data_IF_835934490640
#
_entry.id   IF_835934490640
#
_cell.length_a   1.000
_cell.length_b   1.000
_cell.length_c   1.000
_cell.angle_alpha   90.00
_cell.angle_beta   90.00
_cell.angle_gamma   90.00
#
_symmetry.space_group_name_H-M   'P 1'
#
loop_
_entity.id
_entity.type
_entity.pdbx_description
1 polymer ?
#
# COMPACT_ATOMS: atom_id res chain seq x y z
N UNK A 1 62.64 29.42 14.01
CA UNK A 1 60.89 29.02 14.27
C UNK A 1 60.05 28.77 12.44
N UNK A 2 60.04 27.45 12.13
CA UNK A 2 59.42 27.02 10.98
C UNK A 2 58.16 26.44 11.15
N UNK A 3 56.79 26.80 10.73
CA UNK A 3 55.58 26.34 11.07
C UNK A 3 55.33 25.47 10.17
N UNK A 4 54.61 24.16 10.36
CA UNK A 4 54.24 23.26 9.87
C UNK A 4 52.64 23.44 9.74
N UNK A 5 51.82 22.72 8.74
CA UNK A 5 50.27 23.21 8.76
C UNK A 5 49.71 21.58 9.02
N UNK A 6 48.89 21.45 9.56
CA UNK A 6 47.87 20.60 10.14
C UNK A 6 46.82 20.07 8.66
N UNK A 7 47.25 18.71 8.47
CA UNK A 7 45.97 18.07 7.81
C UNK A 7 44.77 17.68 8.44
N UNK A 8 43.31 18.20 8.24
CA UNK A 8 42.65 18.10 8.51
C UNK A 8 41.50 16.88 8.21
N UNK A 9 41.61 15.67 8.54
CA UNK A 9 40.99 14.43 7.63
C UNK A 9 39.46 14.40 8.01
N UNK A 10 38.53 15.27 6.71
CA UNK A 10 37.40 14.47 7.29
C UNK A 10 36.79 13.21 6.90
N UNK A 11 36.42 12.65 8.20
CA UNK A 11 35.53 11.11 7.62
C UNK A 11 33.97 11.46 7.31
N UNK A 12 34.14 10.62 6.30
CA UNK A 12 32.44 11.05 5.77
C UNK A 12 31.48 9.66 6.47
N UNK A 13 30.81 10.00 7.27
CA UNK A 13 30.35 8.89 8.17
C UNK A 13 28.83 8.70 7.30
N UNK A 14 28.94 7.34 6.30
CA UNK A 14 27.79 7.05 5.78
C UNK A 14 26.68 6.23 6.78
N UNK A 15 25.79 7.16 6.07
CA UNK A 15 24.32 6.70 7.36
C UNK A 15 23.35 5.54 5.87
N UNK A 16 23.91 4.54 6.84
CA UNK A 16 23.04 3.08 6.39
C UNK A 16 21.28 3.01 6.77
N UNK A 17 20.55 3.70 6.19
CA UNK A 17 19.32 4.16 6.32
C UNK A 17 18.53 2.44 6.35
N UNK A 18 18.45 1.54 7.15
CA UNK A 18 17.65 0.37 7.13
C UNK A 18 16.15 0.54 6.63
N UNK A 19 15.61 0.52 5.38
CA UNK A 19 14.17 0.27 5.22
C UNK A 19 13.81 -0.63 5.83
N UNK A 20 13.35 -0.81 7.30
CA UNK A 20 12.03 -2.43 7.76
C UNK A 20 11.12 -1.96 7.26
N UNK A 21 10.93 -3.22 6.44
CA UNK A 21 9.90 -4.04 5.26
C UNK A 21 8.82 -4.48 7.04
N UNK A 22 7.97 -4.08 7.26
CA UNK A 22 7.12 -4.49 8.33
C UNK A 22 6.31 -5.74 7.58
N UNK A 23 6.77 -6.87 8.09
CA UNK A 23 6.28 -8.89 7.34
C UNK A 23 4.74 -8.32 7.78
N UNK A 24 3.57 -8.75 6.92
CA UNK A 24 2.59 -8.47 6.68
C UNK A 24 2.12 -9.41 7.85
N UNK A 25 0.61 -9.08 8.54
CA UNK A 25 0.33 -9.82 9.54
C UNK A 25 -0.60 -11.01 9.44
N UNK A 26 0.22 -11.75 9.70
CA UNK A 26 -0.71 -13.56 9.52
C UNK A 26 -1.81 -13.67 9.98
N UNK A 27 -3.06 -14.08 9.70
CA UNK A 27 -4.05 -13.99 10.16
C UNK A 27 -3.94 -15.36 11.14
N UNK A 28 -3.73 -16.97 10.80
CA UNK A 28 -3.68 -17.95 11.14
C UNK A 28 -2.75 -18.02 12.98
N UNK A 29 -1.87 -17.21 12.54
CA UNK A 29 -0.86 -16.97 13.83
C UNK A 29 -0.89 -16.08 15.09
N UNK A 30 -1.63 -14.57 14.29
CA UNK A 30 -2.02 -13.41 15.19
C UNK A 30 -3.21 -12.81 15.22
N UNK A 31 -4.17 -13.36 14.45
CA UNK A 31 -5.44 -12.59 14.34
C UNK A 31 -6.59 -13.75 14.97
N UNK A 32 -6.36 -14.72 14.42
CA UNK A 32 -7.25 -16.42 15.13
C UNK A 32 -6.86 -16.33 16.01
N UNK A 33 -5.95 -16.50 17.29
CA UNK A 33 -5.99 -16.60 18.21
C UNK A 33 -6.61 -15.14 19.26
N UNK A 34 -6.83 -13.78 18.43
CA UNK A 34 -7.61 -13.05 19.52
C UNK A 34 -9.10 -13.41 18.78
N UNK A 35 -9.62 -13.87 17.60
CA UNK A 35 -11.06 -14.28 17.31
C UNK A 35 -11.29 -14.98 18.30
N UNK A 36 -10.58 -16.28 18.54
CA UNK A 36 -11.10 -17.19 19.27
C UNK A 36 -11.20 -16.63 20.42
N UNK A 37 -10.25 -16.29 21.30
CA UNK A 37 -10.64 -16.09 23.00
C UNK A 37 -11.71 -14.83 23.04
N UNK A 38 -11.58 -13.43 21.89
CA UNK A 38 -12.40 -12.53 22.04
C UNK A 38 -14.13 -12.59 21.66
N UNK A 39 -13.84 -12.78 20.60
CA UNK A 39 -15.30 -12.89 19.78
C UNK A 39 -15.97 -14.57 19.86
N UNK A 40 -15.13 -15.56 19.55
CA UNK A 40 -16.83 -16.99 19.29
C UNK A 40 -17.05 -17.50 20.24
N UNK A 41 -17.15 -16.10 21.80
CA UNK A 41 -18.11 -17.00 22.93
C UNK A 41 -19.29 -16.37 21.90
N UNK A 42 -19.40 -15.45 21.56
CA UNK A 42 -21.09 -15.16 20.90
C UNK A 42 -21.21 -14.83 19.03
N UNK A 43 -20.05 -15.01 18.52
CA UNK A 43 -20.18 -15.07 17.21
C UNK A 43 -19.74 -16.33 16.54
N UNK A 44 -20.35 -17.42 16.55
CA UNK A 44 -19.83 -18.91 16.18
C UNK A 44 -20.84 -19.14 15.70
N UNK A 45 -21.05 -20.55 14.78
CA UNK A 45 -22.09 -21.41 14.50
C UNK A 45 -22.74 -21.77 15.49
N UNK A 46 -24.24 -21.54 15.40
CA UNK A 46 -25.55 -22.13 16.34
C UNK A 46 -24.68 -23.28 17.17
N UNK A 47 -24.98 -23.18 18.39
CA UNK A 47 -24.49 -24.15 19.34
C UNK A 47 -25.13 -24.17 20.84
N UNK A 48 -24.99 -25.52 21.28
CA UNK A 48 -25.20 -25.35 22.60
C UNK A 48 -25.06 -25.48 23.79
N UNK A 49 -25.67 -24.51 24.83
CA UNK A 49 -25.33 -24.11 25.88
C UNK A 49 -26.46 -24.07 26.95
N UNK A 50 -26.28 -25.10 27.83
CA UNK A 50 -26.87 -25.16 28.79
C UNK A 50 -28.05 -25.92 28.49
N UNK A 51 -27.88 -26.54 27.34
CA UNK A 51 -29.50 -27.81 26.51
C UNK A 51 -30.45 -26.60 26.24
N UNK A 52 -29.82 -25.38 25.39
CA UNK A 52 -30.53 -24.39 24.73
C UNK A 52 -29.76 -24.04 23.61
N UNK A 53 -30.49 -24.17 22.62
CA UNK A 53 -30.08 -23.74 20.94
C UNK A 53 -29.23 -21.98 21.56
N UNK A 54 -28.35 -21.61 20.82
CA UNK A 54 -27.47 -20.30 20.67
C UNK A 54 -27.77 -20.42 19.32
N UNK A 55 -28.19 -19.17 19.14
CA UNK A 55 -27.88 -18.85 17.56
C UNK A 55 -26.70 -17.54 18.03
N UNK A 56 -25.71 -17.10 16.92
CA UNK A 56 -24.72 -15.96 16.69
C UNK A 56 -25.29 -14.93 16.90
N UNK A 57 -24.96 -14.08 17.56
CA UNK A 57 -25.16 -12.44 17.93
C UNK A 57 -25.07 -11.90 16.47
N UNK A 58 -26.33 -10.64 16.59
CA UNK A 58 -26.57 -9.83 15.32
C UNK A 58 -26.39 -10.62 14.28
N UNK A 59 -26.66 -12.29 13.84
CA UNK A 59 -26.96 -12.67 13.16
C UNK A 59 -24.92 -13.19 12.18
N UNK A 60 -24.02 -12.20 13.15
CA UNK A 60 -22.26 -12.51 12.63
C UNK A 60 -22.02 -13.86 13.57
N UNK A 61 -21.44 -14.44 12.34
CA UNK A 61 -20.42 -15.30 12.31
C UNK A 61 -18.65 -14.83 12.01
N UNK A 62 -17.93 -15.24 13.18
CA UNK A 62 -16.34 -14.73 13.13
C UNK A 62 -15.42 -16.33 12.88
N UNK A 63 -16.33 -17.55 13.12
CA UNK A 63 -15.66 -18.90 13.26
C UNK A 63 -15.43 -19.33 11.43
N UNK A 64 -15.48 -18.48 10.27
CA UNK A 64 -15.35 -18.88 9.06
C UNK A 64 -14.98 -17.76 8.38
N UNK A 65 -14.20 -17.87 7.46
CA UNK A 65 -13.61 -16.55 6.63
C UNK A 65 -14.91 -16.02 5.72
N UNK A 66 -15.68 -17.32 5.05
CA UNK A 66 -17.15 -17.03 4.18
C UNK A 66 -18.19 -15.93 5.54
N UNK A 67 -18.30 -16.44 6.37
CA UNK A 67 -19.35 -15.93 7.00
C UNK A 67 -18.43 -14.28 7.66
N UNK A 68 -17.54 -13.98 8.13
CA UNK A 68 -16.83 -12.88 8.06
C UNK A 68 -17.46 -11.63 7.11
N UNK A 69 -16.54 -12.82 6.27
CA UNK A 69 -17.10 -11.47 4.54
C UNK A 69 -18.20 -10.99 4.14
N UNK A 70 -19.34 -12.34 4.65
CA UNK A 70 -20.96 -12.05 4.73
C UNK A 70 -21.37 -11.18 5.20
N UNK A 71 -21.14 -10.93 6.49
CA UNK A 71 -21.26 -9.98 7.61
C UNK A 71 -22.52 -10.23 8.21
N UNK A 72 -23.34 -9.83 9.50
CA UNK A 72 -24.38 -10.06 10.14
C UNK A 72 -25.51 -9.33 9.67
N UNK A 73 -26.66 -9.13 10.51
CA UNK A 73 -27.95 -8.57 10.39
C UNK A 73 -28.14 -6.92 9.95
N UNK A 74 -26.90 -6.47 10.20
CA UNK A 74 -26.95 -4.88 9.64
C UNK A 74 -25.62 -4.83 8.18
N UNK A 75 -25.25 -5.70 8.11
CA UNK A 75 -24.20 -6.16 6.89
C UNK A 75 -23.17 -6.31 6.89
N UNK A 76 -22.21 -5.76 6.44
CA UNK A 76 -20.67 -5.78 6.07
C UNK A 76 -20.11 -5.69 7.30
N UNK A 77 -19.48 -6.41 8.49
CA UNK A 77 -18.92 -5.71 9.64
C UNK A 77 -17.21 -5.87 9.04
N UNK A 78 -16.87 -6.30 8.26
CA UNK A 78 -15.34 -6.81 7.70
C UNK A 78 -15.03 -5.85 6.06
N UNK A 79 -14.40 -4.90 6.15
CA UNK A 79 -13.77 -3.98 4.88
C UNK A 79 -12.73 -4.03 4.95
N UNK A 80 -12.64 -5.29 4.01
CA UNK A 80 -10.42 -5.49 3.41
C UNK A 80 -10.20 -3.82 2.95
N UNK A 81 -8.91 -3.46 3.37
CA UNK A 81 -8.04 -2.20 3.31
C UNK A 81 -8.86 -1.30 3.81
N UNK A 82 -9.94 -1.15 4.89
CA UNK A 82 -10.78 -0.02 5.57
C UNK A 82 -10.97 0.29 6.92
N UNK A 83 -9.99 -0.17 7.52
CA UNK A 83 -10.46 -0.63 9.40
C UNK A 83 -11.25 0.55 10.03
N UNK A 84 -11.23 2.16 9.29
CA UNK A 84 -12.05 2.77 9.89
C UNK A 84 -13.42 3.07 9.48
N UNK A 85 -14.11 1.93 9.03
CA UNK A 85 -14.81 1.95 8.65
C UNK A 85 -15.55 0.58 8.46
N UNK A 86 -14.85 -0.47 9.38
CA UNK A 86 -14.87 -1.80 9.47
C UNK A 86 -15.61 -2.04 11.12
N UNK A 87 -16.70 -2.36 10.91
CA UNK A 87 -17.65 -2.19 12.74
C UNK A 87 -16.75 -3.76 13.23
N UNK A 88 -15.87 -4.17 12.70
CA UNK A 88 -15.04 -5.24 13.77
C UNK A 88 -14.19 -4.90 14.15
N UNK A 89 -13.61 -3.68 13.55
CA UNK A 89 -12.38 -2.95 14.37
C UNK A 89 -13.28 -2.15 15.37
N UNK A 90 -14.22 -1.32 14.90
CA UNK A 90 -14.43 0.06 15.46
C UNK A 90 -14.96 -0.03 16.71
N UNK A 91 -15.99 -1.47 16.56
CA UNK A 91 -16.55 -1.68 18.02
C UNK A 91 -15.76 -2.26 19.16
N UNK A 92 -14.48 -2.75 18.96
CA UNK A 92 -13.27 -3.33 19.71
C UNK A 92 -12.64 -1.84 20.39
N UNK A 93 -13.08 -0.88 20.00
CA UNK A 93 -11.98 0.47 20.50
C UNK A 93 -13.13 1.96 20.47
N UNK A 94 -14.39 1.17 21.00
CA UNK A 94 -15.45 2.05 21.46
C UNK A 94 -14.88 2.15 22.82
N UNK A 95 -15.34 3.29 23.82
CA UNK A 95 -15.88 3.32 25.19
C UNK A 95 -16.61 1.79 25.08
N UNK A 96 -15.98 1.50 27.02
CA UNK A 96 -16.40 -0.19 27.22
C UNK A 96 -18.08 0.46 27.95
N UNK A 97 -18.36 1.89 28.29
CA UNK A 97 -20.21 1.53 28.11
C UNK A 97 -20.96 1.85 26.93
N UNK A 98 -20.52 2.09 25.80
CA UNK A 98 -21.13 1.93 24.72
C UNK A 98 -21.70 0.82 24.30
N UNK A 99 -22.77 0.77 23.99
CA UNK A 99 -24.00 -0.39 24.29
C UNK A 99 -23.19 -1.27 22.95
N UNK A 100 -22.77 -0.68 21.84
CA UNK A 100 -21.87 -1.62 20.40
C UNK A 100 -20.21 -1.92 20.93
N UNK A 101 -19.90 -1.51 22.37
CA UNK A 101 -18.70 -2.32 22.65
C UNK A 101 -18.19 -3.49 22.48
N UNK A 102 -17.57 -4.18 21.64
CA UNK A 102 -17.36 -5.83 21.17
C UNK A 102 -15.98 -6.27 22.27
N UNK A 103 -15.68 -7.05 23.26
CA UNK A 103 -16.48 -7.91 23.54
C UNK A 103 -17.83 -7.03 24.68
N UNK A 104 -18.92 -7.39 24.78
CA UNK A 104 -19.94 -6.81 26.29
C UNK A 104 -19.49 -7.71 27.52
N UNK A 105 -19.09 -8.62 27.28
CA UNK A 105 -18.35 -9.50 28.34
C UNK A 105 -17.30 -10.00 28.39
N UNK A 106 -16.34 -10.12 29.33
CA UNK A 106 -14.95 -10.93 28.87
C UNK A 106 -14.13 -9.27 29.16
N UNK A 107 -12.76 -9.98 28.70
CA UNK A 107 -11.48 -8.69 28.75
C UNK A 107 -11.59 -8.05 27.51
N UNK A 108 -11.74 -6.93 27.38
CA UNK A 108 -11.19 -5.97 25.73
C UNK A 108 -9.99 -6.51 24.89
N UNK A 109 -10.36 -6.43 23.85
CA UNK A 109 -8.91 -6.26 23.12
C UNK A 109 -7.90 -5.63 23.73
N UNK A 110 -6.38 -6.01 23.90
CA UNK A 110 -5.33 -5.48 24.00
C UNK A 110 -4.94 -4.43 23.56
N UNK A 111 -4.14 -3.06 23.47
CA UNK A 111 -3.88 -1.94 22.42
C UNK A 111 -3.12 -2.84 21.36
N UNK A 112 -2.29 -3.83 21.92
CA UNK A 112 -1.68 -4.60 20.63
C UNK A 112 -2.66 -5.19 20.04
N UNK A 113 -3.69 -6.40 20.84
CA UNK A 113 -4.45 -6.65 19.60
C UNK A 113 -5.41 -5.93 18.72
N UNK A 114 -6.08 -5.25 19.55
CA UNK A 114 -6.51 -3.78 18.55
C UNK A 114 -5.57 -3.64 17.03
N UNK A 115 -4.22 -3.21 17.67
CA UNK A 115 -3.60 -2.95 16.47
C UNK A 115 -3.26 -3.55 15.53
N UNK A 116 -2.94 -5.42 15.63
CA UNK A 116 -3.02 -6.05 14.83
C UNK A 116 -3.93 -6.49 14.48
N UNK A 117 -5.11 -6.89 14.74
CA UNK A 117 -6.60 -6.58 14.31
C UNK A 117 -6.58 -5.27 12.89
N UNK A 118 -7.04 -4.40 13.40
CA UNK A 118 -6.63 -2.94 12.50
C UNK A 118 -5.55 -3.11 11.61
N UNK A 119 -4.17 -3.34 11.60
CA UNK A 119 -3.34 -3.80 10.34
C UNK A 119 -3.42 -4.86 9.86
N UNK A 120 -3.95 -5.86 9.92
CA UNK A 120 -4.66 -7.17 9.05
C UNK A 120 -5.42 -6.25 8.57
N UNK A 121 -7.13 -6.18 9.07
CA UNK A 121 -7.73 -5.30 8.11
C UNK A 121 -7.44 -4.35 7.13
N UNK A 122 -6.59 -3.54 7.49
CA UNK A 122 -5.43 -2.10 6.20
C UNK A 122 -4.67 -3.10 5.43
N UNK A 123 -3.99 -3.86 5.59
CA UNK A 123 -3.75 -5.01 4.56
C UNK A 123 -3.93 -5.88 4.05
N UNK A 124 -5.70 -6.09 4.15
CA UNK A 124 -7.02 -6.40 3.14
C UNK A 124 -7.70 -7.60 3.71
N UNK A 125 -6.79 -7.61 4.62
CA UNK A 125 -7.84 -8.81 5.65
C UNK A 125 -7.38 -10.36 4.81
N UNK A 126 -6.18 -10.58 4.72
CA UNK A 126 -5.77 -11.85 4.25
C UNK A 126 -5.86 -12.87 5.33
N UNK A 127 -7.07 -13.77 4.70
CA UNK A 127 -6.95 -15.14 6.18
C UNK A 127 -6.29 -15.84 5.61
N UNK A 128 -5.30 -15.61 4.67
CA UNK A 128 -3.93 -16.85 4.30
C UNK A 128 -4.79 -17.96 3.58
N UNK A 129 -4.75 -18.97 4.24
CA UNK A 129 -5.37 -20.42 3.60
C UNK A 129 -6.74 -20.90 4.69
N UNK A 130 -7.04 -20.18 5.69
CA UNK A 130 -7.75 -20.63 6.39
C UNK A 130 -9.58 -20.08 6.45
N UNK A 131 -9.98 -21.49 5.73
CA UNK A 131 -11.57 -21.34 5.54
C UNK A 131 -12.48 -21.27 6.57
N UNK A 132 -12.10 -21.72 8.17
CA UNK A 132 -12.90 -21.74 9.05
C UNK A 132 -14.30 -23.05 9.13
N UNK A 133 -15.20 -22.83 10.05
CA UNK A 133 -16.23 -23.44 9.96
C UNK A 133 -17.21 -23.22 8.66
N UNK A 134 -17.63 -24.33 7.84
CA UNK A 134 -18.09 -24.63 6.65
C UNK A 134 -19.71 -24.91 6.60
N UNK A 135 -19.69 -24.92 8.23
CA UNK A 135 -21.35 -25.26 8.30
C UNK A 135 -22.32 -24.37 7.44
N UNK A 136 -23.44 -24.63 6.96
CA UNK A 136 -24.39 -23.70 6.52
C UNK A 136 -23.95 -22.75 5.98
N UNK A 137 -22.86 -22.76 4.91
CA UNK A 137 -22.57 -21.80 4.09
C UNK A 137 -23.13 -22.01 2.78
N UNK A 138 -23.52 -20.90 2.43
CA UNK A 138 -24.85 -20.87 0.99
C UNK A 138 -23.04 -21.17 0.00
N UNK A 139 -24.59 -22.30 -0.56
CA UNK A 139 -23.61 -23.00 -1.75
C UNK A 139 -23.36 -21.97 -3.58
N UNK A 140 -23.55 -20.94 -3.22
CA UNK A 140 -23.69 -19.72 -3.97
C UNK A 140 -21.73 -18.62 -3.55
N UNK A 141 -21.72 -18.62 -2.39
CA UNK A 141 -20.75 -18.47 -2.08
C UNK A 141 -19.38 -18.97 -2.45
N UNK A 142 -18.82 -18.79 -3.53
CA UNK A 142 -17.24 -19.26 -3.87
C UNK A 142 -16.56 -19.64 -3.07
N UNK A 143 -16.30 -21.36 -3.40
CA UNK A 143 -15.10 -22.01 -2.60
C UNK A 143 -14.21 -20.98 -2.11
N UNK A 144 -13.53 -21.29 -0.74
CA UNK A 144 -12.86 -20.02 0.33
C UNK A 144 -12.02 -19.36 -0.53
N UNK A 145 -12.05 -17.67 -0.26
CA UNK A 145 -11.53 -17.09 -1.36
C UNK A 145 -9.98 -17.40 -1.93
N UNK A 146 -9.98 -17.91 -2.85
CA UNK A 146 -9.04 -18.08 -3.65
C UNK A 146 -8.92 -16.42 -3.94
N UNK A 147 -7.76 -15.75 -3.43
CA UNK A 147 -7.09 -14.09 -4.01
C UNK A 147 -8.67 -13.31 -3.42
N UNK A 148 -7.95 -12.40 -2.23
CA UNK A 148 -8.17 -11.16 -2.40
C UNK A 148 -6.59 -10.51 -2.76
N UNK A 149 -5.92 -11.11 -3.79
CA UNK A 149 -5.01 -9.86 -4.03
C UNK A 149 -4.99 -10.76 -5.49
N UNK A 150 -6.05 -10.34 -6.21
CA UNK A 150 -5.87 -9.65 -7.80
C UNK A 150 -4.98 -8.80 -7.80
N UNK A 151 -3.95 -9.11 -8.39
CA UNK A 151 -3.05 -7.70 -8.76
C UNK A 151 -3.43 -6.35 -8.72
N UNK A 152 -3.55 -5.51 -8.00
CA UNK A 152 -3.96 -4.58 -8.01
C UNK A 152 -4.08 -3.89 -8.97
N UNK A 153 -4.73 -3.07 -9.40
CA UNK A 153 -5.01 -2.04 -11.10
C UNK A 153 -3.83 -2.32 -11.27
N UNK A 154 -2.95 -0.86 -10.34
CA UNK A 154 -1.51 -0.77 -10.76
C UNK A 154 -0.44 -1.94 -11.01
N UNK A 155 -0.88 -3.00 -10.17
CA UNK A 155 0.36 -3.84 -10.58
C UNK A 155 0.12 -4.67 -11.61
N UNK A 156 -1.39 -4.87 -12.17
CA UNK A 156 -1.45 -5.26 -13.83
C UNK A 156 -1.02 -4.32 -14.62
N UNK A 157 -1.21 -3.33 -14.55
CA UNK A 157 -0.85 -1.79 -15.40
C UNK A 157 0.31 -1.83 -15.50
N UNK A 158 1.06 -2.14 -14.27
CA UNK A 158 2.68 -1.85 -14.71
C UNK A 158 3.21 -3.02 -14.89
N UNK A 159 2.95 -4.42 -14.95
CA UNK A 159 3.23 -5.86 -15.52
C UNK A 159 2.89 -5.55 -16.71
N UNK A 160 2.10 -4.92 -17.72
CA UNK A 160 1.74 -4.53 -18.64
C UNK A 160 2.45 -3.86 -19.85
N UNK A 161 3.21 -2.72 -18.64
CA UNK A 161 4.01 -1.58 -19.05
C UNK A 161 4.85 -2.08 -19.39
N UNK A 162 5.69 -3.32 -18.45
CA UNK A 162 6.89 -3.68 -18.02
C UNK A 162 7.21 -4.79 -18.97
N UNK A 163 6.25 -5.01 -20.16
CA UNK A 163 6.17 -6.16 -21.03
C UNK A 163 7.12 -5.54 -22.39
N UNK A 164 8.27 -6.66 -22.39
CA UNK A 164 9.26 -6.25 -23.80
C UNK A 164 10.28 -5.04 -22.88
N UNK A 165 10.45 -4.64 -21.96
CA UNK A 165 11.42 -3.50 -21.43
C UNK A 165 12.79 -4.09 -20.88
N UNK A 166 13.87 -3.35 -20.91
CA UNK A 166 15.38 -3.64 -20.75
C UNK A 166 15.15 -2.93 -19.91
N UNK A 167 16.28 -3.44 -18.23
CA UNK A 167 16.81 -2.35 -17.84
C UNK A 167 17.74 -1.49 -18.57
N UNK A 168 17.48 -0.35 -18.07
CA UNK A 168 18.27 1.02 -18.34
C UNK A 168 19.73 0.99 -17.73
N UNK A 169 20.89 1.30 -18.52
CA UNK A 169 22.23 1.03 -18.09
C UNK A 169 22.53 2.37 -16.88
N UNK A 170 23.08 1.79 -16.01
CA UNK A 170 23.47 2.72 -14.83
C UNK A 170 24.40 3.98 -15.33
N UNK A 171 25.12 4.25 -16.45
CA UNK A 171 25.82 5.39 -16.86
C UNK A 171 24.36 6.49 -17.70
N UNK A 172 23.17 5.79 -18.45
CA UNK A 172 22.22 6.31 -18.44
C UNK A 172 21.52 7.38 -17.48
N UNK A 173 21.81 6.58 -16.52
CA UNK A 173 21.01 6.97 -15.30
C UNK A 173 22.16 8.37 -14.63
N UNK A 174 23.28 8.07 -14.41
CA UNK A 174 24.17 9.11 -13.87
C UNK A 174 24.22 10.23 -14.77
N UNK A 175 23.69 9.94 -16.07
CA UNK A 175 23.67 11.52 -17.12
C UNK A 175 22.51 12.18 -16.58
N UNK A 176 21.33 11.08 -16.26
CA UNK A 176 20.04 11.71 -15.81
C UNK A 176 20.36 12.82 -14.29
N UNK A 177 21.15 12.45 -13.33
CA UNK A 177 21.30 12.77 -12.20
C UNK A 177 22.17 13.66 -12.27
N UNK A 178 23.59 13.97 -13.25
CA UNK A 178 24.05 15.38 -13.73
C UNK A 178 23.38 16.31 -14.35
N UNK A 179 22.20 15.69 -14.86
CA UNK A 179 21.33 17.07 -15.11
C UNK A 179 20.11 17.25 -14.04
N UNK A 180 20.46 16.76 -12.57
CA UNK A 180 19.32 17.16 -11.51
C UNK A 180 18.23 16.59 -11.74
N UNK A 181 18.29 15.13 -12.49
CA UNK A 181 16.85 14.06 -12.21
C UNK A 181 17.25 13.36 -11.51
N UNK A 182 16.30 12.84 -10.08
CA UNK A 182 16.72 11.86 -9.56
C UNK A 182 15.61 10.37 -9.98
N UNK A 183 16.71 9.77 -10.29
CA UNK A 183 16.15 8.50 -10.82
C UNK A 183 15.86 6.85 -9.83
N UNK A 184 14.83 6.53 -10.24
CA UNK A 184 14.31 5.64 -9.42
C UNK A 184 13.87 3.97 -9.74
N UNK A 185 13.62 2.85 -9.54
CA UNK A 185 12.39 2.36 -10.14
C UNK A 185 11.62 2.16 -9.27
N UNK A 186 10.10 2.29 -9.88
CA UNK A 186 9.00 1.88 -9.64
C UNK A 186 9.05 0.64 -8.39
N UNK A 187 9.63 -0.36 -9.18
CA UNK A 187 9.93 -2.11 -8.42
C UNK A 187 10.88 -2.42 -8.32
N UNK A 188 11.40 -3.23 -7.94
CA UNK A 188 12.64 -3.93 -7.94
C UNK A 188 12.57 -4.91 -8.95
N UNK A 189 11.95 -5.12 -9.35
CA UNK A 189 11.67 -6.55 -10.32
C UNK A 189 11.71 -6.03 -11.71
N UNK A 190 11.28 -4.95 -12.06
CA UNK A 190 11.12 -4.29 -12.94
C UNK A 190 11.76 -3.15 -13.17
N UNK A 191 11.86 -2.77 -15.25
CA UNK A 191 12.52 -2.00 -15.77
C UNK A 191 11.64 -0.77 -16.04
N UNK A 192 10.61 -0.46 -15.11
CA UNK A 192 10.16 0.79 -14.78
C UNK A 192 10.49 1.89 -14.12
N UNK A 193 10.88 3.23 -14.43
CA UNK A 193 11.67 4.43 -14.13
C UNK A 193 10.51 5.60 -13.25
N UNK A 194 10.91 5.48 -12.53
CA UNK A 194 10.17 7.21 -12.09
C UNK A 194 11.52 7.91 -11.86
N UNK A 195 11.35 9.57 -12.64
CA UNK A 195 12.09 10.79 -12.49
C UNK A 195 11.50 11.67 -11.59
N UNK A 196 12.51 12.66 -11.10
CA UNK A 196 11.62 13.28 -10.45
C UNK A 196 12.92 14.29 -9.94
N UNK A 197 12.33 15.97 -10.40
CA UNK A 197 13.25 17.40 -10.67
C UNK A 197 13.46 17.86 -9.16
N UNK A 198 13.18 16.95 -8.05
CA UNK A 198 12.86 17.85 -6.76
C UNK A 198 14.28 19.01 -5.97
N UNK A 199 14.82 18.32 -6.55
CA UNK A 199 16.76 19.07 -6.00
C UNK A 199 16.75 20.03 -7.35
N UNK A 200 16.81 21.25 -6.76
CA UNK A 200 17.30 22.40 -7.84
C UNK A 200 15.96 22.57 -8.66
N UNK A 201 14.91 22.55 -8.19
CA UNK A 201 13.82 22.82 -9.37
C UNK A 201 13.79 24.31 -10.07
N UNK A 202 14.24 25.02 -9.78
CA UNK A 202 14.57 26.72 -10.36
C UNK A 202 15.94 26.07 -11.28
N UNK A 203 16.61 25.30 -11.21
CA UNK A 203 17.69 25.04 -12.34
C UNK A 203 17.11 24.26 -13.54
N UNK A 204 16.03 23.28 -13.24
CA UNK A 204 15.28 22.81 -14.25
C UNK A 204 15.18 23.15 -15.24
N UNK A 205 15.39 23.33 -16.29
CA UNK A 205 15.06 23.67 -17.71
C UNK A 205 14.35 22.66 -18.48
N UNK A 206 13.86 23.35 -19.93
CA UNK A 206 13.45 22.43 -20.76
C UNK A 206 14.61 21.45 -21.15
N UNK A 207 15.55 21.80 -21.63
CA UNK A 207 17.32 21.37 -22.09
C UNK A 207 17.43 20.00 -20.62
N UNK A 208 17.14 20.07 -19.49
CA UNK A 208 17.25 19.52 -18.98
C UNK A 208 16.17 18.02 -18.96
N UNK A 209 15.39 18.08 -19.21
CA UNK A 209 13.90 17.42 -19.39
C UNK A 209 14.82 16.59 -20.10
N UNK A 210 15.30 17.01 -21.87
CA UNK A 210 15.86 16.17 -22.83
C UNK A 210 16.59 15.12 -22.22
N UNK A 211 17.40 15.55 -21.33
CA UNK A 211 18.44 14.60 -20.44
C UNK A 211 17.76 13.10 -20.59
N UNK A 212 16.77 12.90 -20.04
CA UNK A 212 15.70 11.60 -20.15
C UNK A 212 15.07 10.81 -21.45
N UNK A 213 15.77 11.81 -22.68
CA UNK A 213 15.36 11.12 -23.80
C UNK A 213 15.91 9.85 -23.61
N UNK A 214 17.15 9.19 -23.93
CA UNK A 214 17.59 8.15 -23.44
C UNK A 214 17.22 6.78 -22.87
N UNK A 215 16.27 7.44 -21.92
CA UNK A 215 15.41 6.26 -21.06
C UNK A 215 13.93 6.73 -21.10
N UNK A 216 13.84 7.25 -22.69
CA UNK A 216 12.08 7.53 -22.37
C UNK A 216 11.26 5.95 -22.45
N UNK A 217 11.55 5.19 -22.86
CA UNK A 217 10.77 4.00 -22.70
C UNK A 217 10.98 3.70 -21.91
N UNK A 218 10.96 3.80 -20.45
CA UNK A 218 11.80 3.78 -19.30
C UNK A 218 10.86 4.18 -18.44
N UNK A 219 10.82 5.58 -18.46
CA UNK A 219 9.93 6.54 -18.10
C UNK A 219 8.39 6.47 -18.04
N UNK A 220 7.87 6.03 -16.36
CA UNK A 220 6.42 5.59 -16.10
C UNK A 220 5.62 6.75 -15.14
N UNK A 221 6.64 7.07 -14.56
CA UNK A 221 6.48 8.68 -13.51
C UNK A 221 7.28 9.87 -13.82
N UNK A 222 6.81 10.95 -13.91
CA UNK A 222 7.79 12.22 -14.03
C UNK A 222 7.14 13.03 -13.39
N UNK A 223 7.89 13.92 -12.46
CA UNK A 223 7.47 14.53 -11.77
C UNK A 223 8.69 16.32 -11.61
N UNK A 224 7.89 16.78 -12.56
CA UNK A 224 8.25 17.98 -12.75
C UNK A 224 8.00 19.66 -12.13
N UNK A 225 6.99 18.97 -10.99
CA UNK A 225 6.43 20.09 -10.17
C UNK A 225 7.48 20.63 -9.60
N UNK A 226 7.02 22.34 -9.69
CA UNK A 226 7.89 23.76 -9.38
C UNK A 226 9.21 24.06 -10.21
N UNK A 227 9.17 23.02 -11.20
CA UNK A 227 10.41 23.18 -11.99
C UNK A 227 9.99 24.78 -13.14
N UNK A 228 11.00 25.35 -13.50
CA UNK A 228 10.87 26.29 -14.80
C UNK A 228 10.36 26.19 -16.26
N UNK A 229 10.01 25.10 -16.34
CA UNK A 229 10.30 24.40 -17.82
C UNK A 229 8.98 24.83 -18.37
N UNK A 230 8.68 25.27 -19.70
CA UNK A 230 7.82 25.90 -20.16
C UNK A 230 7.44 24.89 -21.62
N UNK A 231 6.39 25.45 -22.20
CA UNK A 231 5.88 23.94 -23.53
C UNK A 231 6.69 23.51 -24.11
N UNK A 232 7.66 24.35 -24.44
CA UNK A 232 8.75 23.11 -25.33
C UNK A 232 9.09 22.11 -24.31
N UNK A 233 8.97 21.65 -23.22
CA UNK A 233 9.47 20.25 -22.49
C UNK A 233 8.27 19.61 -22.93
N UNK A 234 6.97 20.05 -23.46
CA UNK A 234 5.88 19.20 -23.65
C UNK A 234 6.44 18.40 -25.16
N UNK A 235 7.24 18.47 -25.82
CA UNK A 235 7.67 18.06 -27.29
C UNK A 235 8.97 16.89 -26.56
N UNK A 236 9.14 17.08 -25.47
CA UNK A 236 10.23 15.90 -25.16
C UNK A 236 9.42 14.91 -24.29
N UNK A 237 8.33 15.32 -23.37
CA UNK A 237 7.19 14.72 -22.20
C UNK A 237 6.72 13.47 -23.35
N UNK A 238 6.22 14.07 -24.67
CA UNK A 238 5.25 13.50 -25.67
C UNK A 238 6.08 12.30 -25.85
N UNK A 239 7.49 12.24 -26.11
CA UNK A 239 8.39 11.05 -26.67
C UNK A 239 8.15 9.69 -25.40
N UNK A 240 7.56 9.83 -24.41
CA UNK A 240 7.63 9.15 -23.31
C UNK A 240 6.39 8.41 -23.73
N UNK A 241 6.92 6.82 -24.28
CA UNK A 241 5.62 6.08 -24.36
C UNK A 241 4.65 5.69 -23.68
N UNK A 242 5.18 5.25 -21.92
CA UNK A 242 4.79 4.43 -20.88
C UNK A 242 4.08 5.56 -19.82
N UNK A 243 4.75 7.21 -19.64
CA UNK A 243 3.97 7.88 -18.63
C UNK A 243 2.71 7.46 -18.29
N UNK A 244 2.88 7.60 -17.12
CA UNK A 244 1.29 7.39 -16.87
C UNK A 244 0.66 8.56 -15.65
N UNK A 245 1.79 9.26 -15.00
CA UNK A 245 1.50 10.24 -13.87
C UNK A 245 2.54 11.40 -14.41
N UNK A 246 2.31 12.66 -14.54
CA UNK A 246 2.58 13.80 -14.87
C UNK A 246 2.47 15.31 -13.34
N UNK A 247 3.29 15.22 -12.80
CA UNK A 247 2.79 16.00 -12.15
C UNK A 247 3.73 17.57 -12.80
N UNK A 248 3.01 18.97 -13.15
CA UNK A 248 3.36 19.51 -13.45
C UNK A 248 2.98 20.85 -12.63
N UNK A 249 2.65 20.88 -11.66
CA UNK A 249 2.11 21.97 -10.71
C UNK A 249 3.30 23.00 -10.36
N UNK A 250 2.80 24.08 -10.48
CA UNK A 250 3.72 25.53 -10.20
C UNK A 250 4.91 25.66 -11.53
N UNK A 251 4.57 24.63 -12.21
CA UNK A 251 5.33 24.75 -13.48
C UNK A 251 5.35 26.31 -14.72
N UNK A 252 6.07 27.02 -15.76
CA UNK A 252 5.53 27.47 -16.79
C UNK A 252 4.52 27.10 -18.09
N UNK A 253 4.59 25.68 -18.15
CA UNK A 253 3.43 25.15 -18.89
C UNK A 253 1.95 25.65 -19.08
N UNK A 254 1.52 25.75 -20.23
CA UNK A 254 0.16 26.32 -20.28
C UNK A 254 -1.16 25.52 -20.90
N UNK A 255 -1.97 25.88 -20.94
CA UNK A 255 -2.72 24.81 -21.31
C UNK A 255 -2.17 24.56 -23.30
N UNK A 256 -1.92 25.49 -24.13
CA UNK A 256 -1.07 25.20 -25.18
C UNK A 256 -0.10 24.26 -25.42
N UNK A 257 0.48 24.09 -24.08
CA UNK A 257 1.96 22.83 -23.79
C UNK A 257 1.45 21.86 -23.09
N UNK A 258 0.13 21.69 -23.09
CA UNK A 258 -0.72 20.57 -22.44
C UNK A 258 -1.59 19.53 -23.74
N UNK A 259 -1.78 20.27 -24.91
CA UNK A 259 -2.65 19.97 -26.14
C UNK A 259 -1.28 19.13 -26.74
N UNK A 260 -0.43 19.13 -26.98
CA UNK A 260 1.08 18.46 -27.63
C UNK A 260 0.62 16.95 -27.22
#
# INVERSE_FOLDING_TARGET
MKTSPSLALVATLALLTTTSGHAAVGFEKQILPIIEAKCLGCHKAPHEENGKKKEPKGELRLDAAWAMLKGGEHGAVLKPGKSDSSDMYLFTVLPKDDDDFMPPKGDPLTAEEAKLLKTWIDEGADFGGWEGNQEGRPADIPGGTKKVAGPREHDELYKKLNTDLKPVAEATIAKAKEAGAQVTLLKADMALLRADFLTGVSACTDDKVAALLPMKDNITQLDLGRTVITDAAMDTIAQMPRLTVLDLRQTKVTDAGLAK
#
